data_IF_630144112798
#
_entry.id   IF_630144112798
#
_cell.length_a   1.000
_cell.length_b   1.000
_cell.length_c   1.000
_cell.angle_alpha   90.00
_cell.angle_beta   90.00
_cell.angle_gamma   90.00
#
_symmetry.space_group_name_H-M   'P 1'
#
loop_
_entity.id
_entity.type
_entity.pdbx_description
1 polymer ?
#
# COMPACT_ATOMS: atom_id res chain seq x y z
N UNK A 1 11.64 4.81 27.38
CA UNK A 1 13.13 4.30 27.06
C UNK A 1 12.77 2.48 26.87
N UNK A 2 12.86 1.77 27.75
CA UNK A 2 12.60 -0.05 27.01
C UNK A 2 11.95 -0.08 25.66
N UNK A 3 10.94 0.22 25.33
CA UNK A 3 10.65 0.41 23.60
C UNK A 3 11.24 0.39 22.99
N UNK A 4 12.01 1.82 23.22
CA UNK A 4 12.75 2.32 21.85
C UNK A 4 14.25 1.03 21.58
N UNK A 5 14.43 0.87 22.79
CA UNK A 5 15.56 -0.56 22.51
C UNK A 5 15.16 -2.03 21.72
N UNK A 6 13.93 -1.70 21.98
CA UNK A 6 12.92 -2.95 21.36
C UNK A 6 12.88 -3.24 19.79
N UNK A 7 12.19 -1.94 20.00
CA UNK A 7 11.66 -1.70 17.90
C UNK A 7 12.64 -0.84 17.12
N UNK A 8 13.42 0.13 18.16
CA UNK A 8 14.74 1.18 17.59
C UNK A 8 15.22 0.30 16.27
N UNK A 9 16.41 -0.70 16.76
CA UNK A 9 17.10 -1.49 15.62
C UNK A 9 16.16 -2.35 14.81
N UNK A 10 14.98 -2.34 14.52
CA UNK A 10 13.96 -3.34 13.57
C UNK A 10 13.33 -2.05 12.61
N UNK A 11 13.27 -0.78 13.15
CA UNK A 11 12.87 0.34 12.11
C UNK A 11 14.34 0.55 11.64
N UNK A 12 15.66 0.58 11.99
CA UNK A 12 16.84 1.05 11.35
C UNK A 12 16.87 -0.31 10.36
N UNK A 13 17.02 -1.49 10.69
CA UNK A 13 17.13 -2.73 10.10
C UNK A 13 15.92 -2.45 8.48
N UNK A 14 14.48 -2.13 8.72
CA UNK A 14 14.07 -1.74 7.70
C UNK A 14 14.44 -0.75 7.11
N UNK A 15 14.42 0.66 7.25
CA UNK A 15 15.06 1.40 6.60
C UNK A 15 16.36 1.14 6.06
N UNK A 16 17.28 0.85 6.66
CA UNK A 16 18.85 -0.12 5.31
C UNK A 16 18.13 -0.81 4.55
N UNK A 17 17.41 -1.77 4.95
CA UNK A 17 17.20 -2.68 4.00
C UNK A 17 16.84 -2.07 2.86
N UNK A 18 15.65 -0.88 2.97
CA UNK A 18 15.02 -0.81 2.14
C UNK A 18 15.37 0.11 1.01
N UNK A 19 16.62 1.63 1.57
CA UNK A 19 17.38 1.77 0.93
C UNK A 19 18.76 1.33 0.33
N UNK A 20 18.67 0.34 0.70
CA UNK A 20 20.23 -0.61 0.10
C UNK A 20 19.65 -1.21 -1.32
N UNK A 21 17.86 -2.13 -0.90
CA UNK A 21 17.65 -2.36 -2.19
C UNK A 21 16.74 -1.60 -3.13
N UNK A 22 16.77 -0.33 -3.17
CA UNK A 22 16.00 0.38 -3.80
C UNK A 22 16.35 1.70 -3.87
N UNK A 23 17.80 1.88 -3.44
CA UNK A 23 18.10 3.36 -3.42
C UNK A 23 18.56 4.12 -4.45
N UNK A 24 18.93 3.06 -5.83
CA UNK A 24 19.05 3.30 -7.40
C UNK A 24 18.56 4.12 -7.87
N UNK A 25 17.23 3.88 -7.39
CA UNK A 25 15.85 4.04 -8.26
C UNK A 25 15.71 6.08 -8.10
N UNK A 26 16.85 6.33 -6.80
CA UNK A 26 16.78 7.74 -6.70
C UNK A 26 17.54 8.66 -7.95
N UNK A 27 18.20 7.64 -9.03
CA UNK A 27 19.02 8.32 -10.14
C UNK A 27 18.00 8.71 -10.98
N UNK A 28 16.57 8.06 -10.68
CA UNK A 28 15.96 8.25 -11.81
C UNK A 28 14.90 9.41 -12.41
N UNK A 29 15.28 10.26 -13.62
CA UNK A 29 15.10 11.54 -14.02
C UNK A 29 13.89 11.46 -13.81
N UNK A 30 12.93 12.87 -14.00
CA UNK A 30 11.53 13.05 -14.39
C UNK A 30 11.12 12.21 -15.42
N UNK A 31 10.57 11.58 -15.64
CA UNK A 31 10.20 10.46 -16.71
C UNK A 31 7.87 10.54 -16.85
N UNK A 32 7.73 11.46 -15.98
CA UNK A 32 6.28 10.40 -15.79
C UNK A 32 5.64 12.14 -16.17
N UNK A 33 4.64 12.66 -16.79
CA UNK A 33 3.95 14.20 -16.73
C UNK A 33 3.58 14.70 -15.04
N UNK A 34 3.03 13.85 -14.70
CA UNK A 34 2.47 14.02 -12.84
C UNK A 34 3.28 14.25 -11.89
N UNK A 35 4.67 13.87 -12.42
CA UNK A 35 5.76 14.70 -11.57
C UNK A 35 6.25 15.62 -12.06
N UNK A 36 6.08 16.04 -13.20
CA UNK A 36 6.77 17.56 -13.35
C UNK A 36 5.63 18.64 -13.30
N UNK A 37 3.89 18.13 -13.45
CA UNK A 37 3.23 18.90 -12.49
C UNK A 37 3.34 19.25 -10.89
N UNK A 38 3.36 18.18 -10.32
CA UNK A 38 3.34 18.18 -8.69
C UNK A 38 4.73 19.28 -9.10
N UNK A 39 5.60 19.42 -9.24
CA UNK A 39 6.89 20.10 -9.29
C UNK A 39 6.54 21.65 -9.48
N UNK A 40 6.27 21.88 -10.60
CA UNK A 40 5.22 23.28 -10.88
C UNK A 40 4.58 23.88 -10.02
N UNK A 41 4.06 23.20 -9.72
CA UNK A 41 2.52 23.41 -8.55
C UNK A 41 3.15 23.62 -7.47
N UNK A 42 4.31 22.85 -6.58
CA UNK A 42 4.44 22.92 -5.70
C UNK A 42 5.56 24.13 -5.77
N UNK A 43 6.12 24.63 -6.78
CA UNK A 43 7.01 25.87 -6.95
C UNK A 43 6.29 27.23 -6.59
N UNK A 44 4.60 27.11 -7.56
CA UNK A 44 3.84 28.00 -7.14
C UNK A 44 3.39 28.57 -5.98
N UNK A 45 3.16 26.88 -5.20
CA UNK A 45 2.80 27.09 -3.76
C UNK A 45 4.08 27.51 -2.79
N UNK A 46 4.92 27.31 -3.03
CA UNK A 46 6.13 27.78 -2.36
C UNK A 46 6.45 29.31 -2.60
N UNK A 47 5.75 30.22 -3.61
CA UNK A 47 5.54 31.79 -3.54
C UNK A 47 4.73 32.31 -2.67
N UNK A 48 3.10 31.68 -2.99
CA UNK A 48 2.16 31.76 -2.13
C UNK A 48 1.52 30.67 -1.47
N UNK A 49 1.87 29.85 -0.44
CA UNK A 49 1.48 29.32 -0.08
C UNK A 49 0.08 29.43 0.65
N UNK A 50 -0.83 30.60 0.66
CA UNK A 50 -2.14 31.07 0.68
C UNK A 50 -2.77 30.95 -0.36
N UNK A 51 -2.47 30.30 -1.16
CA UNK A 51 -2.92 29.87 -2.56
C UNK A 51 -3.26 28.02 -2.48
N UNK A 52 -2.97 27.52 -1.71
CA UNK A 52 -3.35 25.94 -1.31
C UNK A 52 -4.77 26.29 -0.42
N UNK A 53 -5.11 27.38 0.18
CA UNK A 53 -6.38 27.61 0.69
C UNK A 53 -7.02 27.85 -0.17
N UNK A 54 -6.71 28.63 -1.33
CA UNK A 54 -8.04 28.94 -2.45
C UNK A 54 -8.57 27.76 -3.24
N UNK A 55 -8.17 26.83 -3.16
CA UNK A 55 -7.95 25.70 -3.97
C UNK A 55 -8.64 24.23 -2.87
N UNK A 56 -9.42 25.09 -1.36
CA UNK A 56 -10.20 24.33 -0.83
C UNK A 56 -11.43 23.88 -1.54
N UNK A 57 -11.40 22.68 -1.78
CA UNK A 57 -12.59 22.41 -2.69
C UNK A 57 -12.04 22.01 -4.59
N UNK A 58 -10.71 22.22 -4.36
CA UNK A 58 -10.67 22.27 -6.10
C UNK A 58 -8.82 21.72 -6.50
N UNK A 59 -8.91 20.33 -7.57
CA UNK A 59 -7.64 19.68 -7.63
C UNK A 59 -6.79 19.02 -6.88
N UNK A 60 -7.39 19.45 -5.26
CA UNK A 60 -6.06 19.89 -4.43
C UNK A 60 -7.30 19.64 -2.94
N UNK A 61 -8.04 18.62 -2.81
CA UNK A 61 -8.58 18.50 -1.44
C UNK A 61 -7.61 17.55 -0.60
N UNK A 62 -6.43 17.85 -0.73
CA UNK A 62 -5.19 16.89 -0.22
C UNK A 62 -4.31 18.22 0.60
N UNK A 63 -4.69 19.02 1.49
CA UNK A 63 -3.93 19.74 1.92
C UNK A 63 -2.33 18.85 2.94
N UNK A 64 -2.45 17.97 3.00
CA UNK A 64 -1.62 17.57 3.97
C UNK A 64 -0.38 16.86 2.84
N UNK A 65 -1.17 16.23 1.47
CA UNK A 65 -0.59 16.30 0.84
C UNK A 65 0.37 17.41 -0.27
N UNK A 66 -0.08 17.92 -0.30
CA UNK A 66 0.22 19.58 -0.63
C UNK A 66 1.29 20.08 -0.04
N UNK A 67 1.01 20.04 0.98
CA UNK A 67 1.88 20.38 2.23
C UNK A 67 3.18 19.63 2.20
N UNK A 68 3.08 18.29 2.05
CA UNK A 68 4.30 17.17 2.04
C UNK A 68 4.78 17.63 0.82
N UNK A 69 4.44 17.70 -0.57
CA UNK A 69 5.16 17.68 -1.57
C UNK A 69 5.48 19.59 -1.60
N UNK A 70 5.11 20.93 -0.82
CA UNK A 70 5.68 22.00 -0.55
C UNK A 70 6.79 21.61 0.11
N UNK A 71 6.79 21.37 1.20
CA UNK A 71 8.15 21.01 2.16
C UNK A 71 9.26 20.05 1.59
N UNK A 72 9.06 18.99 0.82
CA UNK A 72 9.68 18.40 -0.15
C UNK A 72 10.61 19.24 -1.77
N UNK A 73 9.69 20.45 -1.94
CA UNK A 73 9.99 21.67 -2.53
C UNK A 73 10.90 22.51 -1.98
N UNK A 74 10.93 23.15 -0.74
CA UNK A 74 11.74 23.67 -0.09
C UNK A 74 12.91 23.17 0.12
N UNK A 75 13.26 22.30 0.39
CA UNK A 75 14.16 21.11 0.87
C UNK A 75 15.28 20.31 -0.19
N UNK A 76 14.52 20.02 -1.39
CA UNK A 76 15.26 19.75 -2.59
C UNK A 76 15.20 20.25 -3.74
N UNK A 77 14.62 21.51 -4.43
CA UNK A 77 13.63 22.34 -4.90
C UNK A 77 13.86 21.03 -6.28
N UNK A 78 14.42 21.10 -7.30
CA UNK A 78 14.10 20.21 -8.57
C UNK A 78 14.76 19.18 -8.62
N UNK A 79 15.50 18.82 -7.55
CA UNK A 79 16.37 17.33 -7.21
C UNK A 79 15.18 16.40 -6.84
N UNK A 80 14.97 15.25 -7.89
CA UNK A 80 13.97 14.52 -8.27
C UNK A 80 14.23 13.03 -7.23
N UNK A 81 16.40 13.25 -6.63
CA UNK A 81 16.78 12.14 -5.50
C UNK A 81 15.80 12.14 -4.39
N UNK A 82 15.70 13.32 -4.00
CA UNK A 82 15.46 14.00 -2.55
C UNK A 82 13.63 13.09 -2.47
N UNK A 83 12.53 13.48 -3.34
CA UNK A 83 11.47 12.89 -3.44
C UNK A 83 11.39 11.81 -3.28
N UNK A 84 11.90 10.85 -4.14
CA UNK A 84 11.77 9.45 -3.98
C UNK A 84 12.38 8.85 -3.01
N UNK A 85 13.77 9.63 -2.08
CA UNK A 85 14.38 9.29 -0.57
C UNK A 85 13.14 9.13 0.46
N UNK A 86 12.32 10.23 0.22
CA UNK A 86 11.28 10.61 0.61
C UNK A 86 9.77 9.16 0.77
N UNK A 87 9.85 8.65 -0.73
CA UNK A 87 9.09 7.58 -0.67
C UNK A 87 9.42 6.48 -0.62
N UNK A 88 11.04 6.32 -0.18
CA UNK A 88 11.44 5.35 0.19
C UNK A 88 11.67 4.75 1.89
N UNK A 89 11.80 6.19 2.18
CA UNK A 89 11.67 6.64 4.10
C UNK A 89 10.20 6.00 4.23
N UNK A 90 8.93 6.57 3.59
CA UNK A 90 8.23 6.56 3.74
C UNK A 90 6.98 4.64 3.95
N UNK A 91 8.09 4.40 2.94
CA UNK A 91 7.49 2.88 2.46
C UNK A 91 7.95 1.98 3.67
N UNK A 92 9.46 2.29 3.84
CA UNK A 92 10.20 1.71 4.94
C UNK A 92 9.26 1.49 6.78
N UNK A 93 8.91 3.00 6.78
CA UNK A 93 8.47 3.01 7.77
C UNK A 93 7.04 2.31 8.13
N UNK A 94 6.11 2.80 6.94
CA UNK A 94 5.02 2.00 6.70
C UNK A 94 5.25 0.17 6.85
N UNK A 95 6.64 -0.18 6.70
CA UNK A 95 6.78 -1.72 7.10
C UNK A 95 7.18 -1.73 8.03
N UNK A 96 7.85 -0.71 9.06
CA UNK A 96 7.38 -1.03 10.60
C UNK A 96 6.35 -0.82 10.88
N UNK A 97 5.19 0.20 10.51
CA UNK A 97 4.19 0.06 11.23
C UNK A 97 3.34 -1.54 11.02
N UNK A 98 3.46 -2.27 10.43
CA UNK A 98 3.58 -3.75 9.63
C UNK A 98 3.92 -4.58 10.67
N UNK A 99 5.63 -4.48 11.01
CA UNK A 99 6.13 -5.44 12.21
C UNK A 99 4.76 -4.93 13.41
N UNK A 100 5.09 -3.69 13.65
CA UNK A 100 4.37 -3.44 15.39
C UNK A 100 2.86 -3.96 15.19
N UNK A 101 1.93 -3.90 13.97
CA UNK A 101 0.60 -4.24 13.75
C UNK A 101 1.09 -6.10 14.35
N UNK A 102 1.44 -6.54 13.10
CA UNK A 102 1.93 -8.05 13.27
C UNK A 102 2.12 -8.55 14.86
N UNK A 103 3.43 -7.84 15.47
CA UNK A 103 3.69 -8.08 16.42
C UNK A 103 2.73 -8.25 18.21
N UNK A 104 1.59 -7.42 17.63
CA UNK A 104 0.74 -7.07 18.40
C UNK A 104 -0.66 -8.14 18.18
N UNK A 105 -0.84 -8.36 16.85
CA UNK A 105 -1.85 -9.88 16.62
C UNK A 105 -0.76 -10.93 16.59
N UNK A 106 -0.15 -11.24 16.44
CA UNK A 106 0.50 -12.63 16.41
C UNK A 106 1.67 -12.73 17.77
N UNK A 107 1.70 -13.86 18.11
CA UNK A 107 2.87 -14.19 19.79
C UNK A 107 3.88 -14.59 18.63
N UNK A 108 4.39 -14.93 17.76
CA UNK A 108 5.21 -15.40 17.41
C UNK A 108 6.60 -13.62 16.48
N UNK A 109 7.57 -13.53 17.50
CA UNK A 109 8.06 -12.23 17.01
C UNK A 109 8.61 -12.54 15.33
N UNK A 110 9.25 -14.04 15.12
CA UNK A 110 10.11 -13.92 13.56
C UNK A 110 8.86 -13.81 12.63
N UNK A 111 7.97 -14.06 13.13
CA UNK A 111 7.02 -14.31 12.18
C UNK A 111 6.39 -12.63 11.62
N UNK A 112 6.33 -11.74 12.67
CA UNK A 112 6.47 -10.11 12.06
C UNK A 112 7.35 -9.56 11.69
N UNK A 113 9.32 -9.98 12.63
CA UNK A 113 9.65 -9.32 11.45
C UNK A 113 9.99 -9.96 10.11
N UNK A 114 9.60 -11.07 9.73
CA UNK A 114 9.63 -11.60 8.16
C UNK A 114 8.30 -11.12 7.39
N UNK A 115 7.41 -10.71 7.89
CA UNK A 115 6.20 -9.95 7.36
C UNK A 115 6.64 -8.81 6.88
N UNK A 116 6.96 -8.14 7.84
CA UNK A 116 7.51 -6.96 7.65
C UNK A 116 9.14 -6.35 6.71
N UNK A 117 9.47 -7.52 6.88
CA UNK A 117 10.67 -7.88 5.56
C UNK A 117 10.03 -8.19 4.29
N UNK A 118 8.98 -9.02 3.77
CA UNK A 118 8.32 -9.05 2.89
C UNK A 118 8.02 -8.01 2.31
N UNK A 119 7.11 -6.93 2.73
CA UNK A 119 6.35 -5.86 2.66
C UNK A 119 7.16 -4.52 2.39
N UNK A 120 8.70 -4.61 3.50
CA UNK A 120 9.55 -3.86 2.73
C UNK A 120 10.57 -3.73 1.69
N UNK A 121 10.49 -5.12 0.68
CA UNK A 121 10.90 -5.83 0.17
C UNK A 121 10.18 -5.84 -1.09
N UNK A 122 9.19 -4.97 -1.34
CA UNK A 122 7.76 -4.71 -2.41
C UNK A 122 7.37 -6.33 -2.53
N UNK A 123 7.18 -6.90 -1.81
CA UNK A 123 6.98 -8.30 -2.59
C UNK A 123 5.20 -7.84 -2.11
N UNK A 124 4.27 -8.04 -3.62
CA UNK A 124 3.63 -8.15 -3.82
C UNK A 124 2.80 -6.71 -4.85
N UNK A 125 3.35 -5.68 -4.73
CA UNK A 125 3.56 -4.44 -5.03
C UNK A 125 4.66 -4.17 -6.04
N UNK A 126 5.56 -4.52 -6.12
CA UNK A 126 6.38 -4.81 -6.62
C UNK A 126 7.38 -4.14 -7.04
N UNK A 127 7.28 -2.81 -6.23
CA UNK A 127 8.25 -1.21 -6.11
C UNK A 127 7.31 -0.19 -6.86
N UNK A 128 6.93 -0.82 -7.83
CA UNK A 128 6.13 0.01 -8.49
C UNK A 128 6.04 1.73 -7.69
N UNK A 129 5.44 1.66 -6.62
CA UNK A 129 5.00 2.63 -5.35
C UNK A 129 6.02 3.58 -5.42
N UNK A 130 7.14 3.70 -5.61
CA UNK A 130 8.38 4.37 -5.13
C UNK A 130 9.22 4.75 -6.55
N UNK A 131 8.97 4.23 -7.48
CA UNK A 131 9.34 4.73 -8.90
C UNK A 131 9.19 6.35 -9.26
N UNK A 132 8.33 6.50 -8.50
CA UNK A 132 8.01 8.24 -9.31
C UNK A 132 7.13 9.33 -8.06
N UNK A 133 7.47 10.70 -8.28
CA UNK A 133 7.24 11.40 -7.06
C UNK A 133 5.62 11.57 -6.88
N UNK A 134 5.16 11.35 -7.47
CA UNK A 134 3.48 11.41 -7.77
C UNK A 134 2.64 10.19 -6.38
N UNK A 135 3.69 9.30 -6.66
CA UNK A 135 3.76 7.81 -5.43
C UNK A 135 3.30 8.44 -4.16
N UNK A 136 4.10 9.10 -3.41
CA UNK A 136 3.85 9.88 -2.62
C UNK A 136 2.42 9.91 -1.87
N UNK A 137 1.25 10.06 -2.73
CA UNK A 137 -0.03 10.46 -2.23
C UNK A 137 -0.44 8.79 -1.37
N UNK A 138 0.05 7.70 -2.43
CA UNK A 138 -0.67 6.43 -2.00
C UNK A 138 0.25 6.01 -0.92
N UNK A 139 1.79 6.41 -0.53
CA UNK A 139 2.22 5.65 0.78
C UNK A 139 2.11 6.65 1.78
N UNK A 140 1.88 7.96 1.55
CA UNK A 140 1.34 8.39 2.67
C UNK A 140 -0.42 8.33 2.75
N UNK A 141 -1.18 7.85 2.53
CA UNK A 141 -2.59 7.71 2.55
C UNK A 141 -2.70 6.14 3.45
N UNK A 142 -1.40 4.73 3.05
CA UNK A 142 -1.48 3.92 3.19
C UNK A 142 -0.34 3.99 4.91
N UNK A 143 0.07 4.93 5.50
CA UNK A 143 0.70 5.25 6.49
C UNK A 143 -0.59 5.84 7.48
N UNK A 144 -0.98 7.01 6.69
CA UNK A 144 -2.08 7.07 7.97
C UNK A 144 -3.27 6.18 8.03
N UNK A 145 -3.98 5.18 7.27
CA UNK A 145 -4.45 3.94 6.86
C UNK A 145 -3.58 2.81 8.28
N UNK A 146 -2.86 2.78 7.85
CA UNK A 146 -1.77 2.05 8.78
C UNK A 146 -1.69 2.32 10.47
N UNK A 147 -1.85 3.83 10.58
CA UNK A 147 -1.24 3.94 12.08
C UNK A 147 -2.55 4.19 12.58
N UNK A 148 -3.91 4.58 11.70
CA UNK A 148 -5.31 4.67 12.24
C UNK A 148 -5.81 3.37 12.97
N UNK A 149 -5.26 2.36 12.16
CA UNK A 149 -5.75 0.76 12.68
C UNK A 149 -4.67 0.63 13.65
N UNK A 150 -3.74 0.51 13.69
CA UNK A 150 -2.66 0.70 14.78
C UNK A 150 -3.21 1.04 16.28
N UNK A 151 -3.40 2.40 16.40
CA UNK A 151 -3.84 2.99 17.37
C UNK A 151 -5.15 2.77 17.83
N UNK A 152 -6.32 2.11 16.84
CA UNK A 152 -7.33 1.53 17.12
C UNK A 152 -7.72 0.50 17.51
N UNK A 153 -6.92 -0.30 16.97
CA UNK A 153 -6.42 -1.91 17.61
C UNK A 153 -5.83 -1.84 19.26
N UNK A 154 -4.71 -0.86 18.95
CA UNK A 154 -4.34 -0.45 20.47
C UNK A 154 -4.83 0.04 21.39
N UNK A 155 -6.38 1.11 21.27
CA UNK A 155 -6.92 1.43 22.21
C UNK A 155 -7.78 0.21 22.62
N UNK A 156 -8.06 -0.76 21.65
CA UNK A 156 -8.89 -2.11 21.95
C UNK A 156 -8.15 -2.85 23.20
N UNK A 157 -6.80 -2.68 22.84
CA UNK A 157 -6.21 -3.90 23.73
C UNK A 157 -5.72 -3.49 25.34
N UNK A 158 -5.61 -2.14 25.15
CA UNK A 158 -5.02 -1.48 26.32
C UNK A 158 -6.34 -0.68 26.89
N UNK A 159 -7.22 -0.01 26.40
CA UNK A 159 -8.17 0.63 27.07
C UNK A 159 -9.44 0.26 26.44
N UNK A 160 -9.97 -1.14 26.71
CA UNK A 160 -11.12 -1.87 26.16
C UNK A 160 -11.77 -1.02 25.45
N UNK A 161 -11.00 -0.18 24.75
CA UNK A 161 -12.23 0.63 23.24
C UNK A 161 -13.07 1.51 23.92
N UNK A 162 -12.43 2.45 25.29
CA UNK A 162 -12.74 3.85 25.65
C UNK A 162 -12.57 4.58 24.57
N UNK A 163 -13.59 5.35 24.48
CA UNK A 163 -13.40 6.90 23.44
C UNK A 163 -12.70 8.27 24.04
N UNK A 164 -12.63 8.13 25.22
CA UNK A 164 -11.92 8.91 25.62
C UNK A 164 -10.14 8.82 25.96
N UNK A 165 -9.78 7.74 25.61
CA UNK A 165 -8.44 7.10 25.06
C UNK A 165 -7.77 8.06 24.31
N UNK A 166 -6.13 8.65 24.71
CA UNK A 166 -5.39 9.15 23.70
C UNK A 166 -5.30 8.02 22.53
N UNK A 167 -5.31 6.79 22.43
CA UNK A 167 -5.02 6.06 20.96
C UNK A 167 -6.47 6.28 20.58
N UNK A 168 -7.72 6.08 21.21
CA UNK A 168 -8.55 6.29 20.26
C UNK A 168 -9.06 7.99 19.42
N UNK A 169 -8.28 8.93 20.30
CA UNK A 169 -7.99 10.22 20.03
C UNK A 169 -7.26 10.17 19.15
N UNK A 170 -6.40 10.19 18.78
CA UNK A 170 -5.26 10.26 17.84
C UNK A 170 -5.58 9.01 17.20
N UNK A 171 -6.28 8.12 16.97
CA UNK A 171 -6.68 7.30 15.80
C UNK A 171 -7.93 7.84 15.07
N UNK A 172 -8.75 8.69 15.29
CA UNK A 172 -9.90 9.65 15.04
C UNK A 172 -9.27 10.48 14.55
N UNK A 173 -8.39 11.39 14.93
CA UNK A 173 -7.40 12.51 14.19
C UNK A 173 -6.78 12.22 13.03
N UNK A 174 -6.05 10.80 13.23
CA UNK A 174 -5.48 10.36 11.70
C UNK A 174 -6.92 9.79 10.90
N UNK A 175 -7.76 9.67 11.75
CA UNK A 175 -9.04 8.89 10.52
C UNK A 175 -9.29 10.27 9.62
N UNK A 176 -9.70 11.16 10.30
CA UNK A 176 -9.86 12.61 9.52
C UNK A 176 -8.87 12.93 8.76
N UNK A 177 -7.56 13.08 9.19
CA UNK A 177 -6.69 13.08 8.29
C UNK A 177 -6.42 12.60 6.92
N UNK A 178 -6.69 11.01 7.00
CA UNK A 178 -6.86 10.24 5.74
C UNK A 178 -7.85 10.07 5.13
N UNK A 179 -8.44 10.89 5.76
CA UNK A 179 -10.21 11.32 4.84
C UNK A 179 -9.62 12.26 4.17
N UNK A 180 -9.20 13.34 4.75
CA UNK A 180 -8.87 15.13 3.88
C UNK A 180 -7.42 14.63 2.82
N UNK A 181 -7.12 12.92 2.65
CA UNK A 181 -5.98 12.68 1.56
C UNK A 181 -7.17 11.96 0.41
N UNK A 182 -7.94 10.98 0.96
CA UNK A 182 -8.56 10.51 -0.38
C UNK A 182 -9.66 9.40 0.84
N UNK A 183 -10.65 9.37 -0.60
CA UNK A 183 -11.81 8.74 0.07
C UNK A 183 -11.40 7.20 0.54
N UNK A 184 -10.60 6.97 0.76
CA UNK A 184 -10.31 5.45 1.59
C UNK A 184 -11.04 4.69 2.46
N UNK A 185 -11.94 5.70 3.39
CA UNK A 185 -12.39 5.51 4.90
C UNK A 185 -13.52 3.89 5.13
N UNK A 186 -14.14 3.97 3.86
CA UNK A 186 -14.85 2.71 3.77
C UNK A 186 -13.74 0.96 4.14
N UNK A 187 -12.92 1.24 3.21
CA UNK A 187 -11.84 -0.19 3.48
C UNK A 187 -11.27 -0.18 5.02
N UNK A 188 -10.85 1.09 5.50
CA UNK A 188 -10.93 1.49 6.65
C UNK A 188 -11.69 0.97 8.00
N UNK A 189 -13.04 1.16 7.50
CA UNK A 189 -14.25 1.05 8.71
C UNK A 189 -14.15 -0.69 8.55
N UNK A 190 -14.11 -1.59 6.84
CA UNK A 190 -14.46 -2.86 6.65
C UNK A 190 -13.31 -3.19 7.94
N UNK A 191 -12.07 -3.18 7.48
CA UNK A 191 -11.27 -3.93 8.48
C UNK A 191 -11.52 -3.37 9.99
N UNK A 192 -11.64 -2.56 10.15
CA UNK A 192 -11.43 -2.38 11.91
C UNK A 192 -12.58 -3.51 12.27
N UNK A 193 -13.80 -3.43 11.29
CA UNK A 193 -15.02 -4.21 11.72
C UNK A 193 -14.27 -5.88 11.60
N UNK A 194 -14.06 -5.84 10.63
CA UNK A 194 -13.09 -7.23 10.36
C UNK A 194 -12.44 -8.06 11.78
N UNK A 195 -11.59 -6.73 12.11
CA UNK A 195 -11.04 -6.86 13.79
C UNK A 195 -11.55 -7.08 14.70
N UNK A 196 -12.71 -6.32 15.01
CA UNK A 196 -13.67 -6.49 16.11
C UNK A 196 -14.62 -8.02 15.62
N UNK A 197 -14.81 -8.48 14.64
CA UNK A 197 -15.63 -9.50 14.59
C UNK A 197 -14.22 -10.63 14.97
N UNK A 198 -12.94 -10.31 15.05
CA UNK A 198 -12.12 -11.82 14.92
C UNK A 198 -11.70 -12.13 16.30
N UNK A 199 -11.42 -10.54 17.32
CA UNK A 199 -10.52 -10.34 18.15
C UNK A 199 -11.54 -10.16 19.45
N UNK A 200 -12.80 -9.60 19.04
CA UNK A 200 -13.79 -9.04 20.42
C UNK A 200 -14.88 -10.11 20.62
N UNK A 201 -14.89 -11.27 20.50
CA UNK A 201 -16.35 -12.17 20.99
C UNK A 201 -16.20 -12.82 22.41
N UNK A 202 -15.17 -12.43 22.97
CA UNK A 202 -14.61 -12.89 24.78
C UNK A 202 -14.94 -11.76 25.68
N UNK A 203 -15.63 -10.43 24.76
CA UNK A 203 -16.25 -9.48 25.81
C UNK A 203 -18.18 -9.16 25.90
N UNK A 204 -18.45 -10.46 25.55
CA UNK A 204 -20.03 -10.46 25.85
C UNK A 204 -20.52 -9.21 25.11
N UNK A 205 -20.17 -8.56 24.38
CA UNK A 205 -20.93 -7.33 23.63
C UNK A 205 -21.37 -7.34 22.23
N UNK A 206 -22.06 -6.83 21.51
CA UNK A 206 -22.92 -6.84 20.02
C UNK A 206 -21.46 -6.24 19.28
N UNK A 207 -21.04 -7.36 18.61
CA UNK A 207 -18.94 -6.36 17.90
C UNK A 207 -19.82 -5.33 16.84
N UNK A 208 -20.93 -5.64 16.39
CA UNK A 208 -21.39 -4.21 15.34
C UNK A 208 -21.83 -3.45 15.98
N UNK A 209 -22.36 -2.93 16.97
CA UNK A 209 -22.39 -1.75 18.28
C UNK A 209 -21.33 -1.35 18.87
N UNK A 210 -20.23 -1.55 19.03
CA UNK A 210 -19.26 -1.37 19.63
C UNK A 210 -19.52 0.17 19.26
N UNK A 211 -19.29 0.95 20.51
CA UNK A 211 -19.46 2.53 21.02
C UNK A 211 -18.06 3.08 19.78
N UNK A 212 -16.90 2.60 19.86
CA UNK A 212 -15.70 3.12 18.93
C UNK A 212 -16.06 2.85 17.46
N UNK A 213 -16.13 2.17 16.82
CA UNK A 213 -17.09 1.35 15.34
C UNK A 213 -18.35 2.46 15.49
N UNK A 214 -18.94 2.61 15.86
CA UNK A 214 -20.00 3.44 15.50
C UNK A 214 -19.84 4.56 15.51
N UNK A 215 -18.96 5.37 16.50
CA UNK A 215 -18.44 6.68 16.18
C UNK A 215 -17.54 6.87 15.07
N UNK A 216 -16.61 5.89 14.53
CA UNK A 216 -15.96 6.31 13.45
C UNK A 216 -16.96 5.97 12.52
N UNK A 217 -17.68 5.39 12.52
CA UNK A 217 -18.97 5.39 11.16
C UNK A 217 -19.68 6.31 11.00
N UNK A 218 -19.83 6.85 12.15
CA UNK A 218 -20.95 8.00 11.65
C UNK A 218 -20.01 9.34 11.64
N UNK A 219 -18.85 9.28 12.17
CA UNK A 219 -17.80 10.85 11.97
C UNK A 219 -17.63 10.79 10.35
N UNK A 220 -16.87 9.32 9.63
CA UNK A 220 -16.57 8.94 8.12
C UNK A 220 -18.24 8.74 7.20
N UNK A 221 -19.11 8.93 7.56
CA UNK A 221 -20.32 9.53 6.67
C UNK A 221 -20.30 10.87 7.04
N UNK A 222 -20.53 11.42 8.20
CA UNK A 222 -20.68 12.98 8.31
C UNK A 222 -19.47 13.51 6.88
N UNK A 223 -18.10 13.02 7.65
CA UNK A 223 -16.91 13.80 6.61
C UNK A 223 -17.28 13.46 5.41
N UNK A 224 -17.87 12.63 4.96
CA UNK A 224 -18.54 12.00 3.13
C UNK A 224 -19.27 12.73 2.66
N UNK A 225 -20.26 13.45 3.52
CA UNK A 225 -21.33 14.27 3.38
C UNK A 225 -20.84 15.83 2.94
N UNK A 226 -19.75 15.99 4.05
CA UNK A 226 -19.13 17.19 4.25
C UNK A 226 -18.37 17.51 2.85
N UNK A 227 -17.30 16.47 2.81
CA UNK A 227 -16.50 16.40 1.14
C UNK A 227 -17.78 16.23 0.06
N UNK A 228 -18.78 15.96 -0.18
CA UNK A 228 -19.81 15.88 -1.26
C UNK A 228 -20.56 17.20 -1.26
N UNK A 229 -20.59 17.91 -0.33
CA UNK A 229 -21.14 19.27 -0.04
C UNK A 229 -20.04 20.19 -0.42
N UNK A 230 -18.95 20.23 -0.02
CA UNK A 230 -17.86 21.40 0.19
C UNK A 230 -16.86 21.25 -0.91
N UNK A 231 -16.70 19.81 -1.26
CA UNK A 231 -15.76 19.07 -1.97
C UNK A 231 -16.02 19.27 -2.96
N UNK A 232 -14.92 19.73 -4.05
CA UNK A 232 -14.68 19.25 -5.55
C UNK A 232 -15.36 18.13 -6.06
N UNK A 233 -15.81 18.39 -7.17
CA UNK A 233 -16.64 17.38 -7.73
C UNK A 233 -16.20 16.95 -9.26
N UNK A 234 -15.31 16.84 -9.50
CA UNK A 234 -14.78 17.71 -10.68
C UNK A 234 -13.43 16.74 -11.31
N UNK A 235 -13.11 15.93 -11.49
CA UNK A 235 -12.22 14.94 -11.96
C UNK A 235 -10.64 15.91 -12.01
N UNK A 236 -9.86 15.05 -10.92
CA UNK A 236 -8.96 15.52 -10.60
C UNK A 236 -7.85 15.52 -12.08
N UNK A 237 -6.70 16.14 -12.14
CA UNK A 237 -5.69 16.57 -13.25
C UNK A 237 -5.15 15.29 -13.29
N UNK A 238 -4.69 14.54 -11.70
CA UNK A 238 -3.85 13.02 -11.93
C UNK A 238 -4.68 12.07 -11.93
N UNK A 239 -6.10 12.10 -12.56
CA UNK A 239 -6.79 10.82 -13.14
C UNK A 239 -7.36 10.82 -14.41
N UNK A 240 -7.10 10.20 -15.49
CA UNK A 240 -8.10 9.92 -16.67
C UNK A 240 -9.11 9.85 -15.54
N UNK A 241 -10.85 10.61 -16.43
CA UNK A 241 -11.75 10.36 -15.26
C UNK A 241 -12.20 9.09 -14.52
N UNK A 242 -12.36 9.09 -13.73
CA UNK A 242 -12.36 7.34 -13.12
C UNK A 242 -13.23 7.35 -13.09
N UNK A 243 -13.97 6.19 -14.10
CA UNK A 243 -15.22 5.79 -14.53
C UNK A 243 -16.13 5.43 -12.97
N UNK A 244 -16.87 5.73 -12.96
CA UNK A 244 -18.31 5.49 -12.14
C UNK A 244 -17.75 3.79 -12.08
N UNK A 245 -17.25 3.69 -10.29
CA UNK A 245 -17.02 2.35 -10.43
C UNK A 245 -18.16 1.57 -10.50
N UNK A 246 -18.13 0.45 -11.74
CA UNK A 246 -19.13 -0.62 -11.64
C UNK A 246 -19.24 -1.75 -11.22
N UNK A 247 -19.51 -1.90 -10.29
CA UNK A 247 -19.37 -3.57 -9.46
C UNK A 247 -20.51 -3.98 -9.88
N UNK A 248 -19.69 -4.98 -10.57
CA UNK A 248 -20.58 -6.45 -11.92
C UNK A 248 -19.75 -7.61 -11.81
N UNK A 249 -20.06 -8.40 -12.64
CA UNK A 249 -19.64 -9.81 -12.48
C UNK A 249 -17.81 -9.40 -12.90
N UNK A 250 -17.57 -8.77 -13.28
CA UNK A 250 -16.35 -8.51 -13.72
C UNK A 250 -15.27 -8.25 -12.75
N UNK A 251 -16.23 -7.02 -11.55
CA UNK A 251 -15.59 -7.05 -10.91
C UNK A 251 -14.91 -8.22 -9.86
N UNK A 252 -15.94 -9.23 -9.78
CA UNK A 252 -15.32 -10.69 -8.93
C UNK A 252 -14.31 -10.91 -9.71
N UNK A 253 -13.95 -10.70 -10.95
CA UNK A 253 -12.95 -11.72 -11.81
C UNK A 253 -11.87 -10.80 -11.66
N UNK A 254 -11.99 -9.44 -11.40
CA UNK A 254 -11.11 -8.95 -11.39
C UNK A 254 -10.11 -8.62 -9.99
N UNK A 255 -11.09 -8.93 -8.89
CA UNK A 255 -10.31 -9.47 -7.89
C UNK A 255 -9.84 -10.27 -8.10
N UNK A 256 -9.92 -11.27 -9.07
CA UNK A 256 -8.93 -12.76 -8.22
C UNK A 256 -7.78 -12.74 -9.92
N UNK A 257 -7.95 -11.55 -10.38
CA UNK A 257 -7.09 -10.92 -11.25
C UNK A 257 -6.15 -9.95 -10.94
N UNK A 258 -6.18 -9.41 -9.60
CA UNK A 258 -5.27 -8.63 -8.65
C UNK A 258 -4.70 -9.77 -8.01
N UNK A 259 -5.49 -10.35 -7.21
CA UNK A 259 -4.78 -11.72 -6.24
C UNK A 259 -3.78 -12.22 -7.17
N UNK A 260 -4.19 -13.04 -8.40
CA UNK A 260 -3.22 -13.50 -9.08
C UNK A 260 -1.76 -13.08 -9.48
N UNK A 261 -1.89 -11.35 -9.41
CA UNK A 261 -0.77 -10.73 -10.19
C UNK A 261 0.15 -10.09 -8.81
N UNK A 262 -0.48 -10.48 -8.02
CA UNK A 262 0.38 -10.46 -6.46
C UNK A 262 1.09 -11.52 -5.85
N UNK A 263 1.02 -13.11 -6.56
CA UNK A 263 1.41 -14.45 -6.84
C UNK A 263 2.83 -14.35 -7.99
N UNK A 264 1.59 -14.14 -9.03
CA UNK A 264 2.56 -13.85 -10.72
C UNK A 264 2.35 -12.63 -11.32
N UNK A 265 3.44 -11.49 -11.23
CA UNK A 265 2.89 -10.18 -11.97
C UNK A 265 3.07 -9.82 -13.73
N UNK A 266 2.94 -11.06 -14.35
CA UNK A 266 2.85 -11.15 -15.69
C UNK A 266 1.51 -10.11 -16.16
N UNK A 267 1.75 -9.30 -16.80
CA UNK A 267 0.63 -8.97 -17.48
C UNK A 267 1.37 -8.80 -19.02
N UNK A 268 0.30 -8.42 -19.79
CA UNK A 268 0.59 -8.10 -21.47
C UNK A 268 1.36 -6.72 -21.54
N UNK A 269 2.77 -6.78 -21.81
CA UNK A 269 3.36 -5.17 -22.11
C UNK A 269 3.88 -5.12 -23.24
N UNK A 270 4.72 -4.17 -23.84
CA UNK A 270 5.56 -4.56 -24.52
C UNK A 270 6.54 -5.19 -24.71
N UNK A 271 7.12 -4.93 -23.02
CA UNK A 271 8.77 -5.54 -23.22
C UNK A 271 9.03 -6.70 -22.92
N UNK A 272 7.02 -7.79 -23.23
CA UNK A 272 7.18 -9.03 -23.57
C UNK A 272 7.79 -9.16 -24.63
N UNK A 273 7.48 -8.62 -26.21
CA UNK A 273 7.84 -8.66 -27.12
C UNK A 273 9.19 -9.16 -27.22
N UNK A 274 10.22 -8.37 -26.47
CA UNK A 274 11.51 -8.49 -26.53
C UNK A 274 11.75 -9.51 -25.85
N UNK A 275 11.27 -10.16 -25.03
CA UNK A 275 11.91 -11.11 -24.01
C UNK A 275 12.36 -12.04 -24.53
N UNK A 276 12.76 -13.23 -23.73
CA UNK A 276 13.88 -14.26 -23.99
C UNK A 276 12.64 -15.27 -24.27
N UNK A 277 12.68 -16.16 -25.46
CA UNK A 277 11.68 -17.57 -25.35
C UNK A 277 11.36 -18.14 -24.67
N UNK A 278 12.14 -18.25 -23.31
CA UNK A 278 11.42 -18.94 -22.29
C UNK A 278 10.69 -18.39 -21.52
N UNK A 279 10.72 -17.04 -20.90
CA UNK A 279 9.70 -15.98 -20.44
C UNK A 279 8.11 -16.02 -21.73
N UNK A 280 8.55 -16.02 -22.83
CA UNK A 280 7.44 -16.13 -23.86
C UNK A 280 6.70 -17.83 -23.61
N UNK A 281 7.62 -18.68 -23.33
CA UNK A 281 7.05 -20.18 -22.62
C UNK A 281 5.81 -20.32 -21.62
N UNK A 282 7.02 -19.09 -20.59
CA UNK A 282 6.31 -19.10 -19.20
C UNK A 282 4.69 -18.30 -19.59
N UNK A 283 5.18 -17.41 -20.43
CA UNK A 283 4.11 -16.29 -20.06
C UNK A 283 2.48 -16.95 -21.20
N UNK A 284 3.14 -17.43 -21.96
CA UNK A 284 1.95 -18.75 -22.60
C UNK A 284 1.34 -19.92 -21.62
N UNK A 285 2.01 -20.05 -20.66
CA UNK A 285 1.64 -20.89 -19.51
C UNK A 285 0.71 -20.15 -18.79
N UNK A 286 0.69 -18.84 -18.59
CA UNK A 286 0.03 -17.77 -17.91
C UNK A 286 -0.95 -18.72 -17.11
N UNK A 287 -2.21 -18.82 -18.47
CA UNK A 287 -3.89 -19.05 -18.51
C UNK A 287 -3.44 -20.34 -17.32
N UNK A 288 -2.94 -21.43 -17.21
CA UNK A 288 -2.96 -22.12 -16.95
C UNK A 288 -2.10 -21.95 -15.26
N UNK A 289 -1.59 -21.64 -15.20
CA UNK A 289 -0.82 -21.18 -14.17
C UNK A 289 -1.61 -20.29 -13.19
N UNK A 290 -2.55 -19.05 -13.87
CA UNK A 290 -3.33 -18.74 -12.99
C UNK A 290 -4.75 -18.96 -12.95
N UNK A 291 -5.24 -20.27 -13.42
CA UNK A 291 -6.05 -21.26 -12.84
C UNK A 291 -5.90 -22.15 -11.91
N UNK A 292 -4.53 -22.63 -11.89
CA UNK A 292 -4.21 -23.24 -10.15
C UNK A 292 -3.99 -22.57 -9.01
N UNK A 293 -3.33 -21.32 -9.72
CA UNK A 293 -2.95 -20.19 -8.96
C UNK A 293 -4.32 -19.61 -8.09
N UNK A 294 -5.56 -19.46 -9.13
CA UNK A 294 -7.03 -18.91 -8.34
C UNK A 294 -6.69 -20.35 -8.14
N UNK A 295 -7.11 -21.46 -7.89
CA UNK A 295 -7.72 -22.77 -7.18
C UNK A 295 -7.14 -22.77 -5.75
N UNK A 296 -5.68 -22.03 -5.78
CA UNK A 296 -4.81 -22.30 -4.29
C UNK A 296 -5.20 -21.07 -3.19
N UNK A 297 -5.55 -20.11 -4.39
CA UNK A 297 -5.99 -18.94 -3.65
C UNK A 297 -7.67 -19.17 -2.65
N UNK A 298 -8.51 -19.71 -3.64
CA UNK A 298 -9.75 -19.35 -3.01
C UNK A 298 -9.17 -20.95 -1.58
N UNK A 299 -8.66 -21.88 -2.31
CA UNK A 299 -8.65 -23.10 -0.96
C UNK A 299 -8.12 -22.79 0.12
N UNK A 300 -6.49 -21.90 -0.49
CA UNK A 300 -6.13 -21.53 0.96
C UNK A 300 -6.84 -20.54 1.79
N UNK A 301 -7.56 -19.14 1.11
CA UNK A 301 -8.27 -18.26 2.09
C UNK A 301 -9.98 -19.10 2.71
N UNK A 302 -10.29 -19.90 1.90
CA UNK A 302 -11.42 -21.16 2.07
C UNK A 302 -10.99 -22.22 3.92
N UNK A 303 -9.96 -22.45 3.48
CA UNK A 303 -9.77 -23.58 4.57
C UNK A 303 -8.83 -22.57 5.62
N UNK A 304 -8.01 -21.47 5.35
CA UNK A 304 -7.25 -19.95 6.37
C UNK A 304 -8.37 -19.74 7.42
N UNK A 305 -9.40 -19.46 6.59
CA UNK A 305 -10.58 -19.22 7.05
C UNK A 305 -11.14 -19.46 8.08
N UNK A 306 -11.70 -20.84 7.87
CA UNK A 306 -12.40 -21.65 9.22
C UNK A 306 -11.27 -22.38 9.33
N UNK A 307 -10.26 -22.81 9.43
CA UNK A 307 -9.15 -23.38 10.56
C UNK A 307 -8.26 -22.48 10.71
N UNK A 308 -7.77 -21.98 10.40
CA UNK A 308 -7.06 -20.66 10.23
C UNK A 308 -7.25 -20.19 12.11
N UNK A 309 -6.41 -19.19 12.33
CA UNK A 309 -6.08 -18.60 14.38
C UNK A 309 -7.04 -17.26 13.50
N UNK A 310 -7.19 -16.35 15.18
CA UNK A 310 -7.54 -15.45 14.28
C UNK A 310 -7.02 -14.23 13.45
N UNK A 311 -5.88 -14.28 14.08
CA UNK A 311 -4.90 -13.20 13.14
C UNK A 311 -4.67 -13.75 11.20
N UNK A 312 -4.89 -14.99 11.09
CA UNK A 312 -4.87 -15.28 9.95
C UNK A 312 -6.60 -14.91 9.21
N UNK A 313 -7.35 -15.12 9.68
CA UNK A 313 -8.68 -15.02 9.51
C UNK A 313 -8.56 -12.78 9.25
N UNK A 314 -7.98 -12.85 10.20
CA UNK A 314 -8.43 -11.01 9.73
C UNK A 314 -7.50 -10.70 8.27
N UNK A 315 -6.31 -11.07 8.72
CA UNK A 315 -5.43 -10.64 7.14
C UNK A 315 -6.04 -11.45 5.74
N UNK A 316 -6.88 -12.31 5.76
CA UNK A 316 -7.41 -12.97 4.47
C UNK A 316 -8.53 -11.81 4.62
N UNK A 317 -8.95 -11.66 5.57
CA UNK A 317 -10.42 -10.81 4.91
C UNK A 317 -9.81 -8.97 5.19
N UNK A 318 -8.95 -8.72 5.58
CA UNK A 318 -8.07 -7.55 5.27
C UNK A 318 -8.21 -7.64 3.28
N UNK A 319 -6.92 -8.77 3.10
CA UNK A 319 -6.83 -8.62 1.79
C UNK A 319 -7.94 -8.20 0.54
N UNK A 320 -9.00 -9.03 0.78
CA UNK A 320 -10.10 -8.58 0.43
C UNK A 320 -10.88 -7.43 0.72
N UNK A 321 -11.21 -6.84 1.32
CA UNK A 321 -11.67 -5.41 1.70
C UNK A 321 -10.78 -4.51 1.22
N UNK A 322 -9.06 -4.48 1.71
CA UNK A 322 -8.60 -3.74 0.80
C UNK A 322 -8.53 -3.66 -0.54
N UNK A 323 -8.90 -4.99 -0.93
CA UNK A 323 -8.86 -5.24 -2.69
C UNK A 323 -10.17 -4.54 -2.83
N UNK A 324 -11.44 -4.62 -3.05
CA UNK A 324 -12.30 -4.46 -3.32
C UNK A 324 -12.97 -3.08 -3.95
N UNK A 325 -12.25 -1.67 -3.48
CA UNK A 325 -12.75 -0.64 -3.81
C UNK A 325 -12.25 -0.73 -5.73
N UNK A 326 -11.16 -1.60 -5.65
CA UNK A 326 -10.23 -1.02 -6.66
C UNK A 326 -10.80 -2.60 -8.19
N UNK A 327 -11.79 -3.21 -7.65
CA UNK A 327 -12.47 -4.50 -8.07
C UNK A 327 -13.36 -3.74 -9.50
N UNK A 328 -14.00 -2.81 -9.25
CA UNK A 328 -15.00 -1.37 -10.11
C UNK A 328 -14.54 -0.81 -11.10
N UNK A 329 -13.06 -0.34 -10.77
CA UNK A 329 -12.57 0.69 -11.68
C UNK A 329 -11.62 0.40 -13.29
N UNK A 330 -12.00 -1.15 -13.04
CA UNK A 330 -11.46 -1.03 -14.92
C UNK A 330 -12.82 -1.83 -15.33
N UNK A 331 -13.04 -1.00 -16.67
CA UNK A 331 -14.40 -1.26 -17.48
C UNK A 331 -13.57 -2.03 -18.82
N UNK A 332 -12.28 -1.52 -19.05
CA UNK A 332 -11.79 -1.79 -20.35
C UNK A 332 -10.84 -3.31 -20.62
N UNK A 333 -10.73 -3.72 -19.31
CA UNK A 333 -9.94 -4.61 -18.42
C UNK A 333 -8.36 -4.70 -19.51
N UNK A 334 -7.60 -4.09 -20.10
CA UNK A 334 -6.70 -3.95 -20.42
C UNK A 334 -5.17 -3.72 -19.82
N UNK A 335 -5.23 -3.09 -18.63
CA UNK A 335 -4.98 -3.03 -17.63
C UNK A 335 -5.10 -2.50 -15.79
N UNK A 336 -4.59 -3.80 -15.36
CA UNK A 336 -4.40 -4.16 -13.60
C UNK A 336 -3.33 -3.16 -12.96
N UNK A 337 -3.93 -1.75 -12.44
CA UNK A 337 -2.71 -0.64 -11.83
C UNK A 337 -2.19 -1.61 -10.76
N UNK A 338 -1.41 -2.03 -10.63
CA UNK A 338 -0.11 -2.54 -9.60
C UNK A 338 -0.43 -1.26 -8.46
N UNK A 339 -0.30 0.10 -8.45
CA UNK A 339 -0.10 0.67 -7.20
C UNK A 339 -1.44 0.31 -6.42
N UNK A 340 -2.33 -0.52 -6.48
CA UNK A 340 -3.60 -0.28 -5.79
C UNK A 340 -3.22 -1.86 -5.24
N UNK A 341 -2.45 -2.66 -5.85
CA UNK A 341 -2.18 -3.61 -4.81
C UNK A 341 -0.72 -3.24 -3.38
N UNK A 342 -1.00 -2.20 -3.61
CA UNK A 342 0.31 -1.87 -2.38
C UNK A 342 -0.21 -2.27 -0.85
N UNK A 343 -1.82 -1.72 -0.66
CA UNK A 343 -2.10 -2.13 1.05
C UNK A 343 -2.68 -3.01 0.85
N UNK A 344 -2.90 -4.23 0.32
CA UNK A 344 -3.28 -5.48 -0.05
C UNK A 344 -2.18 -6.57 0.08
N UNK A 345 -0.81 -6.04 -0.40
CA UNK A 345 0.59 -6.63 -0.59
C UNK A 345 0.95 -6.76 1.11
N UNK A 346 0.20 -6.34 2.01
CA UNK A 346 0.50 -6.51 3.67
C UNK A 346 -0.31 -7.63 3.83
N UNK A 347 -1.25 -8.07 3.63
CA UNK A 347 -2.30 -9.52 4.13
C UNK A 347 -1.48 -10.46 3.38
N UNK A 348 -0.95 -10.21 2.06
CA UNK A 348 -0.18 -11.36 1.32
C UNK A 348 0.69 -11.62 2.26
N UNK A 349 1.57 -10.79 2.26
CA UNK A 349 2.78 -11.08 3.03
C UNK A 349 3.09 -12.00 4.77
N UNK A 350 1.84 -11.32 5.37
CA UNK A 350 1.98 -11.71 6.82
C UNK A 350 1.38 -13.46 6.39
N UNK A 351 0.23 -13.74 5.34
CA UNK A 351 -0.30 -14.48 5.02
C UNK A 351 0.84 -15.51 4.60
N UNK A 352 1.80 -14.73 3.76
CA UNK A 352 3.21 -15.34 3.08
C UNK A 352 4.08 -16.19 4.39
N UNK A 353 4.53 -15.06 5.28
CA UNK A 353 5.50 -15.38 6.90
C UNK A 353 4.48 -16.47 7.10
N UNK A 354 3.53 -16.32 7.43
CA UNK A 354 2.54 -17.01 8.70
C UNK A 354 2.78 -18.39 8.21
N UNK A 355 2.56 -18.95 6.59
CA UNK A 355 3.32 -20.23 5.96
C UNK A 355 3.89 -20.57 6.41
N UNK A 356 5.02 -19.79 5.44
CA UNK A 356 6.44 -20.44 5.91
C UNK A 356 7.09 -20.93 7.49
N UNK A 357 6.34 -19.56 8.44
CA UNK A 357 6.88 -20.14 9.87
C UNK A 357 6.24 -21.11 10.78
N UNK A 358 4.60 -21.48 9.67
CA UNK A 358 4.38 -22.66 10.41
C UNK A 358 4.26 -24.02 9.81
N UNK A 359 4.87 -23.79 8.04
CA UNK A 359 5.31 -25.07 7.51
C UNK A 359 6.95 -25.63 8.54
N UNK A 360 7.80 -24.38 8.60
CA UNK A 360 9.07 -24.60 9.05
C UNK A 360 8.60 -25.24 10.80
N UNK A 361 7.79 -24.89 10.96
CA UNK A 361 7.88 -25.66 12.58
C UNK A 361 7.34 -26.92 12.49
N UNK A 362 6.27 -27.74 11.86
CA UNK A 362 6.48 -28.27 11.17
C UNK A 362 7.30 -29.45 10.94
N UNK A 363 8.50 -28.79 10.45
CA UNK A 363 9.12 -29.47 9.93
C UNK A 363 10.30 -29.68 10.65
N UNK A 364 10.34 -28.63 11.81
CA UNK A 364 11.48 -28.76 12.85
C UNK A 364 12.03 -30.01 13.29
N UNK A 365 11.47 -31.32 13.19
CA UNK A 365 12.45 -32.06 13.53
C UNK A 365 13.66 -32.69 12.44
N UNK A 366 13.40 -32.15 11.10
CA UNK A 366 14.02 -32.55 9.97
C UNK A 366 15.26 -31.24 10.14
N UNK A 367 16.46 -31.24 10.91
CA UNK A 367 17.25 -30.55 10.53
C UNK A 367 17.72 -29.13 9.37
N UNK A 368 17.94 -29.90 7.99
CA UNK A 368 17.52 -29.29 6.83
C UNK A 368 16.34 -28.74 5.85
N UNK A 369 15.14 -29.26 6.24
CA UNK A 369 14.19 -29.45 5.79
C UNK A 369 13.24 -28.17 6.21
N UNK A 370 13.64 -28.18 7.95
CA UNK A 370 12.72 -26.90 8.04
C UNK A 370 13.21 -25.56 7.73
N UNK A 371 14.21 -25.60 6.43
CA UNK A 371 14.48 -23.92 5.54
C UNK A 371 13.72 -24.06 4.45
N UNK A 372 13.09 -25.56 3.89
CA UNK A 372 13.01 -25.22 2.72
C UNK A 372 11.57 -24.26 2.63
N UNK A 373 10.74 -24.08 3.63
CA UNK A 373 9.22 -22.88 3.66
C UNK A 373 9.88 -21.54 3.77
N UNK A 374 11.16 -21.08 3.49
CA UNK A 374 11.38 -19.96 3.37
C UNK A 374 11.90 -19.56 2.10
N UNK A 375 12.11 -21.05 1.23
CA UNK A 375 12.21 -20.75 -0.70
C UNK A 375 10.87 -19.63 -1.00
N UNK A 376 9.89 -20.04 -0.73
CA UNK A 376 8.94 -19.14 -1.14
C UNK A 376 9.03 -17.74 -1.32
N UNK A 377 9.15 -17.48 0.15
CA UNK A 377 9.27 -16.18 0.68
C UNK A 377 10.60 -15.40 -0.34
N UNK A 378 11.81 -16.12 -0.19
CA UNK A 378 12.64 -15.60 -0.67
C UNK A 378 12.68 -15.50 -2.80
N UNK A 379 12.32 -16.17 -3.05
CA UNK A 379 11.59 -16.82 -4.59
C UNK A 379 10.64 -15.27 -5.10
N UNK A 380 10.03 -14.76 -4.02
CA UNK A 380 9.57 -13.70 -3.91
C UNK A 380 9.95 -12.33 -4.20
N UNK A 381 10.82 -12.51 -3.22
CA UNK A 381 11.71 -11.76 -2.95
C UNK A 381 13.23 -11.41 -4.39
N UNK A 382 13.13 -12.46 -4.33
CA UNK A 382 14.26 -12.32 -5.82
C UNK A 382 13.18 -11.12 -7.15
N UNK A 383 11.79 -12.32 -7.58
CA UNK A 383 11.38 -11.43 -8.42
C UNK A 383 11.15 -10.25 -8.17
N UNK A 384 10.57 -9.74 -6.73
CA UNK A 384 10.32 -8.26 -6.44
C UNK A 384 11.29 -7.58 -6.86
N UNK A 385 12.38 -7.58 -6.60
CA UNK A 385 14.00 -7.15 -6.75
C UNK A 385 14.16 -7.05 -8.19
N UNK A 386 14.38 -8.03 -9.35
CA UNK A 386 13.89 -8.39 -10.32
C UNK A 386 13.16 -7.77 -11.05
N UNK A 387 11.82 -7.09 -10.60
CA UNK A 387 10.91 -6.62 -11.96
C UNK A 387 10.76 -4.96 -11.06
N UNK A 388 11.33 -5.14 -9.96
CA UNK A 388 12.02 -3.26 -9.81
C UNK A 388 13.50 -2.90 -10.74
N UNK A 389 14.17 -4.05 -10.91
CA UNK A 389 15.46 -3.77 -11.37
C UNK A 389 14.84 -2.71 -13.11
N UNK A 390 14.12 -3.86 -13.93
CA UNK A 390 13.66 -3.97 -15.05
C UNK A 390 13.18 -2.26 -15.07
N UNK A 391 11.97 -2.32 -14.23
CA UNK A 391 11.09 -1.20 -14.23
C UNK A 391 11.83 0.42 -14.15
N UNK A 392 12.94 0.62 -13.13
CA UNK A 392 13.80 1.21 -13.35
C UNK A 392 14.17 1.86 -14.54
N UNK A 393 15.57 0.46 -14.90
CA UNK A 393 16.08 0.80 -16.20
C UNK A 393 15.04 0.99 -17.44
N UNK A 394 13.38 0.46 -17.28
CA UNK A 394 12.97 0.97 -18.04
C UNK A 394 12.25 2.31 -18.08
N UNK A 395 12.11 3.11 -17.35
CA UNK A 395 11.96 4.49 -16.36
C UNK A 395 12.83 5.32 -17.03
N UNK A 396 14.44 4.65 -16.82
CA UNK A 396 15.31 5.82 -17.49
C UNK A 396 15.41 5.99 -18.70
N UNK A 397 15.26 4.76 -19.56
CA UNK A 397 15.04 4.92 -21.31
C UNK A 397 13.97 6.41 -21.26
N UNK A 398 13.11 5.98 -20.92
CA UNK A 398 11.74 6.57 -20.87
C UNK A 398 12.20 8.30 -20.49
N UNK A 399 12.86 8.12 -19.52
CA UNK A 399 13.20 9.70 -19.14
C UNK A 399 14.44 10.26 -20.12
N UNK A 400 14.69 9.60 -21.45
CA UNK A 400 15.79 9.71 -22.30
C UNK A 400 15.28 10.33 -23.75
N UNK A 401 13.51 9.85 -23.44
CA UNK A 401 12.97 9.95 -24.65
C UNK A 401 12.66 11.58 -24.63
N UNK A 402 11.60 11.95 -26.18
CA UNK A 402 12.04 13.71 -26.06
C UNK A 402 10.62 14.25 -25.66
N UNK A 403 9.55 13.44 -25.37
CA UNK A 403 8.79 14.25 -24.97
C UNK A 403 9.47 14.21 -23.07
N UNK A 404 9.94 13.52 -22.53
CA UNK A 404 10.33 13.73 -21.48
C UNK A 404 11.43 15.01 -21.23
N UNK A 405 12.21 15.08 -22.45
CA UNK A 405 13.29 16.23 -22.20
C UNK A 405 11.71 17.71 -22.32
N UNK A 406 10.97 17.52 -23.21
CA UNK A 406 10.27 18.77 -22.97
C UNK A 406 9.67 19.10 -21.90
N UNK A 407 9.20 18.22 -21.05
CA UNK A 407 9.00 17.74 -19.73
C UNK A 407 9.55 18.96 -18.88
N UNK A 408 10.73 18.01 -18.86
CA UNK A 408 12.19 18.57 -17.90
C UNK A 408 12.46 20.52 -18.52
N UNK A 409 12.47 20.74 -19.64
CA UNK A 409 12.99 21.64 -20.00
C UNK A 409 11.50 22.95 -20.17
N UNK A 410 10.21 22.65 -19.77
CA UNK A 410 8.88 23.11 -19.30
C UNK A 410 8.94 23.32 -17.52
N UNK A 411 9.49 22.28 -17.11
CA UNK A 411 9.52 22.37 -15.82
C UNK A 411 10.55 23.26 -15.13
N UNK A 412 11.53 23.53 -15.73
CA UNK A 412 12.77 24.20 -15.41
C UNK A 412 12.31 25.81 -15.61
N UNK A 413 11.82 26.03 -16.56
CA UNK A 413 11.30 27.17 -17.71
C UNK A 413 10.06 27.86 -16.71
N UNK A 414 9.52 27.02 -15.31
CA UNK A 414 8.68 27.16 -15.01
C UNK A 414 9.18 27.58 -13.68
N UNK A 415 10.34 26.76 -13.22
CA UNK A 415 10.86 26.94 -12.14
C UNK A 415 11.68 27.77 -12.01
N UNK A 416 13.06 28.69 -12.97
CA UNK A 416 13.69 29.86 -13.07
C UNK A 416 12.83 30.85 -12.77
#
# INVERSE_FOLDING_TARGET
MKKIRIHGPILLWLQLLTFVCFGRIMTTPIWHGMDGDILCEAHILSQNPVEMLGHLGFYFSQPLLQLAFLLEYRVFGLDTAGYIGVNLFIHAFNAFIVYMLVNMLFPRKSMAILAATLFALGVGSYGKIFMAIHQLESLLLSCLHLLTLYFFIRNDFRHKGKLLSKFFLLGLFLFLLSGLTKATSFSLILSLLAYKLFFNPWRGGRVLLSRDLLTIAVVGVLFQLAQNTWGYTHPTVFGAPEANPIFSWISIKNLFRYLNLMFFPMQRSPIMESAPGWMILVYQARTLIRIFLTLSIISYSFFGFIFGSKAIRFFIAWTYISLLPFTGQTITGTWLNLSHLYLTSLGFCIILAAGAEGTSALLRARKRARFVPYLAPLAFVAMSLGLTYELDHSNKLKAQGEEARELRATVDRICD
#
